data_IF_349240553038
#
_entry.id   IF_349240553038
#
_cell.length_a   1.000
_cell.length_b   1.000
_cell.length_c   1.000
_cell.angle_alpha   90.00
_cell.angle_beta   90.00
_cell.angle_gamma   90.00
#
_symmetry.space_group_name_H-M   'P 1'
#
loop_
_entity.id
_entity.type
_entity.pdbx_description
1 polymer ?
#
# COMPACT_ATOMS: atom_id res chain seq x y z
N UNK A 1 8.56 -9.36 -1.93
CA UNK A 1 7.53 -8.85 -2.61
C UNK A 1 7.34 -7.62 -2.70
N UNK A 2 6.94 -6.64 -3.48
CA UNK A 2 6.76 -5.66 -3.38
C UNK A 2 5.56 -5.19 -4.51
N UNK A 3 4.71 -4.50 -3.96
CA UNK A 3 3.11 -3.55 -4.52
C UNK A 3 3.21 -2.56 -4.66
N UNK A 4 2.96 -1.76 -5.79
CA UNK A 4 2.31 -0.55 -6.34
C UNK A 4 1.09 -0.46 -6.19
N UNK A 5 0.70 0.44 -5.20
CA UNK A 5 -0.79 0.95 -5.20
C UNK A 5 -1.04 2.23 -5.71
N UNK A 6 -1.96 2.64 -7.04
CA UNK A 6 -2.15 4.08 -7.45
C UNK A 6 -3.12 4.36 -6.56
N UNK A 7 -3.32 5.34 -6.24
CA UNK A 7 -4.79 5.52 -5.04
C UNK A 7 -5.35 6.83 -5.50
N UNK A 8 -6.68 6.88 -5.89
CA UNK A 8 -7.63 8.09 -5.79
C UNK A 8 -7.40 8.89 -4.78
N UNK A 9 -8.08 10.27 -5.11
CA UNK A 9 -8.78 11.01 -3.63
C UNK A 9 -7.71 11.92 -2.68
N UNK A 10 -6.26 11.01 -2.60
CA UNK A 10 -5.22 11.77 -2.13
C UNK A 10 -4.77 12.61 -2.29
N UNK A 11 -4.70 14.22 -1.74
CA UNK A 11 -4.78 15.49 -1.82
C UNK A 11 -3.79 16.36 -0.83
N UNK A 12 -3.56 15.44 0.20
CA UNK A 12 -2.83 16.44 1.65
C UNK A 12 -2.11 15.03 2.21
N UNK A 13 -1.21 15.74 3.35
CA UNK A 13 -0.31 15.16 4.30
C UNK A 13 -1.50 14.03 5.46
N UNK A 14 -2.44 14.38 5.55
CA UNK A 14 -3.43 13.91 6.20
C UNK A 14 -3.94 12.27 5.84
N UNK A 15 -4.08 12.36 4.74
CA UNK A 15 -4.54 11.37 3.62
C UNK A 15 -3.52 10.04 3.88
N UNK A 16 -1.83 10.26 3.55
CA UNK A 16 -1.05 9.19 3.52
C UNK A 16 -0.95 9.00 4.63
N UNK A 17 -1.34 9.54 5.95
CA UNK A 17 -0.83 8.98 7.11
C UNK A 17 -2.03 8.03 7.51
N UNK A 18 -3.62 8.12 6.91
CA UNK A 18 -4.45 7.85 7.32
C UNK A 18 -4.51 6.25 6.56
N UNK A 19 -3.64 6.00 5.10
CA UNK A 19 -3.38 5.05 4.61
C UNK A 19 -2.24 3.89 5.00
N UNK A 20 -1.51 5.08 5.75
CA UNK A 20 0.04 4.48 6.31
C UNK A 20 -0.83 3.55 7.76
N UNK A 21 -1.53 4.57 8.33
CA UNK A 21 -2.00 3.37 9.59
C UNK A 21 -2.87 2.48 9.10
N UNK A 22 -3.76 2.47 8.26
CA UNK A 22 -4.44 1.43 7.57
C UNK A 22 -3.93 -0.04 6.98
N UNK A 23 -2.91 0.57 6.54
CA UNK A 23 -1.73 -0.65 6.30
C UNK A 23 -0.94 -1.41 7.40
N UNK A 24 -0.75 -0.67 8.20
CA UNK A 24 -0.07 -0.92 9.32
C UNK A 24 -0.81 -2.33 10.41
N UNK A 25 -2.04 -1.97 10.00
CA UNK A 25 -2.68 -2.75 10.67
C UNK A 25 -2.80 -4.29 9.82
N UNK A 26 -2.62 -4.74 8.51
CA UNK A 26 -2.40 -5.50 7.96
C UNK A 26 -1.11 -6.77 8.44
N UNK A 27 -1.08 -7.58 8.24
CA UNK A 27 -0.25 -8.80 9.20
C UNK A 27 0.91 -8.54 7.77
N UNK A 28 1.94 -9.06 7.80
CA UNK A 28 2.88 -9.62 6.70
C UNK A 28 3.15 -8.58 5.92
N UNK A 29 2.84 -7.02 6.42
CA UNK A 29 3.80 -6.59 5.87
C UNK A 29 4.96 -5.75 6.27
N UNK A 30 6.30 -5.61 5.59
CA UNK A 30 7.25 -5.81 6.38
C UNK A 30 7.65 -4.16 6.15
N UNK A 31 6.92 -3.53 5.20
CA UNK A 31 7.34 -1.85 5.03
C UNK A 31 6.38 -1.51 4.02
N UNK A 32 6.02 -0.19 4.99
CA UNK A 32 4.96 0.42 3.52
C UNK A 32 5.88 2.01 3.48
N UNK A 33 5.73 2.37 2.55
CA UNK A 33 6.00 4.07 1.81
C UNK A 33 4.95 4.23 0.97
N UNK A 34 4.06 5.32 2.08
CA UNK A 34 3.10 6.03 1.08
C UNK A 34 3.20 7.03 1.09
N UNK A 35 2.76 7.98 -0.51
CA UNK A 35 2.88 8.95 -1.11
C UNK A 35 1.63 9.38 -1.27
N UNK A 36 1.62 10.81 -1.94
CA UNK A 36 0.89 11.44 -2.40
C UNK A 36 -0.15 10.88 -3.61
N UNK A 37 -0.91 9.99 -3.42
CA UNK A 37 -1.42 9.23 -4.37
C UNK A 37 -0.53 7.98 -5.03
N UNK A 38 -0.09 7.26 -4.15
CA UNK A 38 0.81 5.82 -4.42
C UNK A 38 1.12 5.57 -2.63
N UNK A 39 0.96 4.19 -2.83
CA UNK A 39 1.66 3.35 -1.72
C UNK A 39 2.17 2.16 -2.19
N UNK A 40 3.64 2.45 -2.03
CA UNK A 40 4.67 0.65 -2.18
C UNK A 40 4.73 0.28 -1.08
N UNK A 41 4.29 -1.14 -0.63
CA UNK A 41 4.37 -2.28 0.08
C UNK A 41 5.14 -3.05 -0.07
N UNK A 42 5.98 -3.15 0.97
CA UNK A 42 6.74 -4.75 0.63
C UNK A 42 6.50 -5.15 1.58
N UNK A 43 6.34 -6.87 1.60
CA UNK A 43 5.59 -7.78 1.64
C UNK A 43 6.09 -9.37 1.59
N UNK A 44 5.70 -10.16 2.45
CA UNK A 44 6.56 -10.94 2.67
C UNK A 44 5.74 -11.96 1.58
N UNK A 45 5.25 -11.94 0.94
CA UNK A 45 4.09 -13.07 0.19
C UNK A 45 2.83 -13.62 0.35
N UNK A 46 2.50 -13.34 1.97
CA UNK A 46 1.70 -13.96 2.45
C UNK A 46 0.42 -13.10 2.58
N UNK A 47 0.54 -11.44 2.02
CA UNK A 47 -0.39 -10.32 2.09
C UNK A 47 -1.14 -10.13 0.66
N UNK A 48 -2.30 -10.75 1.07
CA UNK A 48 -3.13 -10.71 -0.81
C UNK A 48 -3.13 -9.57 -1.21
N UNK A 49 -4.07 -9.25 -2.28
CA UNK A 49 -3.62 -8.29 -2.82
C UNK A 49 -5.49 -7.31 -2.99
N UNK A 50 -5.87 -8.36 -2.22
CA UNK A 50 -7.31 -7.76 -1.53
C UNK A 50 -7.36 -7.28 -0.15
N UNK A 51 -6.47 -7.59 0.34
CA UNK A 51 -6.32 -7.28 1.84
C UNK A 51 -5.97 -6.01 1.86
N UNK A 52 -4.95 -5.75 1.17
CA UNK A 52 -4.28 -4.37 0.66
C UNK A 52 -5.12 -3.57 0.13
N UNK A 53 -6.01 -3.77 -0.43
CA UNK A 53 -7.02 -3.07 -1.31
C UNK A 53 -7.67 -2.19 -0.23
N UNK A 54 -8.60 -3.69 0.53
CA UNK A 54 -9.52 -3.28 1.59
C UNK A 54 -9.35 -2.51 2.62
N UNK A 55 -7.71 -2.54 2.80
CA UNK A 55 -7.66 -1.83 3.76
C UNK A 55 -7.30 0.15 3.35
N UNK A 56 -7.04 0.17 2.02
CA UNK A 56 -6.72 1.17 1.54
C UNK A 56 -8.68 1.77 1.91
N UNK A 57 -9.21 1.30 0.94
CA UNK A 57 -10.70 1.42 1.23
C UNK A 57 -11.09 1.86 2.54
N UNK A 58 -11.03 0.90 3.81
CA UNK A 58 -11.40 1.38 4.73
C UNK A 58 -10.30 2.45 5.55
N UNK A 59 -9.70 3.15 4.88
CA UNK A 59 -8.69 4.67 5.03
C UNK A 59 -10.07 5.53 4.09
N UNK A 60 -10.70 5.48 3.13
CA UNK A 60 -11.69 6.28 2.74
C UNK A 60 -11.21 6.48 1.79
N UNK A 61 -10.05 5.89 0.98
CA UNK A 61 -10.00 6.07 -0.88
C UNK A 61 -10.20 4.68 -1.44
N UNK A 62 -9.26 4.97 -2.96
CA UNK A 62 -9.40 4.08 -3.36
C UNK A 62 -8.33 3.68 -4.64
N UNK A 63 -8.07 2.22 -4.76
CA UNK A 63 -6.98 1.96 -5.59
C UNK A 63 -7.77 1.77 -6.90
N UNK A 64 -6.94 2.90 -7.57
CA UNK A 64 -7.17 2.45 -9.37
C UNK A 64 -5.98 1.79 -10.05
N UNK A 65 -5.20 1.88 -9.41
CA UNK A 65 -4.02 1.03 -10.09
C UNK A 65 -2.98 -0.08 -9.31
N UNK A 66 -3.10 -1.67 -9.50
CA UNK A 66 -2.89 -1.75 -8.65
C UNK A 66 -1.48 -3.12 -9.54
N UNK A 67 -0.22 -3.01 -8.85
CA UNK A 67 0.90 -3.62 -9.71
C UNK A 67 2.21 -4.41 -8.52
N UNK A 68 1.44 -5.57 -8.38
CA UNK A 68 2.74 -6.91 -7.90
C UNK A 68 3.72 -6.69 -8.51
N UNK A 69 5.25 -6.50 -7.99
CA UNK A 69 6.43 -6.63 -8.50
C UNK A 69 6.79 -8.13 -7.23
N UNK A 70 6.80 -9.39 -8.21
CA UNK A 70 7.18 -10.65 -7.19
C UNK A 70 8.76 -10.41 -7.25
N UNK A 71 9.83 -9.62 -7.19
CA UNK A 71 11.02 -9.09 -7.36
C UNK A 71 11.56 -8.69 -5.45
N UNK A 72 12.09 -9.32 -5.24
CA UNK A 72 13.15 -8.75 -3.78
C UNK A 72 13.70 -7.48 -4.64
N UNK A 73 13.73 -6.39 -3.77
CA UNK A 73 13.84 -5.17 -4.57
C UNK A 73 15.51 -5.88 -4.65
N UNK A 74 16.34 -5.58 -5.02
CA UNK A 74 17.57 -5.71 -5.47
C UNK A 74 18.29 -4.44 -4.25
N UNK A 75 18.93 -5.28 -3.40
CA UNK A 75 19.68 -4.47 -2.52
C UNK A 75 21.23 -4.49 -3.39
N UNK A 76 21.14 -3.27 -4.31
CA UNK A 76 22.77 -3.12 -4.95
C UNK A 76 23.17 -1.98 -3.98
#
# INVERSE_FOLDING_TARGET
MVTTATISGMSCAHCVRAVFTSLSGVGGIVRADVSIGRAVIEHDGSVSADAIKQAISIAGYEVVDFHEDRRILPVV
#
